data_IF_122701705627
#
_entry.id   IF_122701705627
#
_cell.length_a   1.000
_cell.length_b   1.000
_cell.length_c   1.000
_cell.angle_alpha   90.00
_cell.angle_beta   90.00
_cell.angle_gamma   90.00
#
_symmetry.space_group_name_H-M   'P 1'
#
loop_
_entity.id
_entity.type
_entity.pdbx_description
1 polymer ?
#
# COMPACT_ATOMS: atom_id res chain seq x y z
N UNK A 1 -25.92 40.41 -15.97
CA UNK A 1 -25.12 40.63 -14.55
C UNK A 1 -24.50 39.41 -14.00
N UNK A 2 -23.19 39.26 -14.52
CA UNK A 2 -22.49 38.48 -13.56
C UNK A 2 -22.50 36.90 -13.64
N UNK A 3 -22.25 36.50 -14.30
CA UNK A 3 -21.58 35.30 -14.65
C UNK A 3 -20.10 35.03 -14.05
N UNK A 4 -20.38 34.92 -12.78
CA UNK A 4 -18.49 35.10 -12.42
C UNK A 4 -18.31 33.68 -11.42
N UNK A 5 -17.78 32.88 -12.22
CA UNK A 5 -15.99 32.23 -11.46
C UNK A 5 -16.47 31.23 -11.06
N UNK A 6 -16.05 30.18 -11.63
CA UNK A 6 -15.31 28.54 -10.48
C UNK A 6 -14.38 28.54 -11.18
N UNK A 7 -13.18 29.29 -12.13
CA UNK A 7 -12.29 28.53 -12.37
C UNK A 7 -11.44 27.51 -11.49
N UNK A 8 -11.90 26.32 -11.63
CA UNK A 8 -10.11 25.78 -11.02
C UNK A 8 -9.28 25.41 -11.63
N UNK A 9 -8.22 26.73 -10.73
CA UNK A 9 -6.94 27.37 -11.02
C UNK A 9 -6.08 26.31 -10.72
N UNK A 10 -5.65 25.52 -12.14
CA UNK A 10 -5.14 24.37 -12.18
C UNK A 10 -5.54 23.64 -13.66
N UNK A 11 -4.22 23.54 -14.30
CA UNK A 11 -4.21 22.79 -15.39
C UNK A 11 -4.52 21.34 -15.94
N UNK A 12 -5.33 21.29 -14.41
CA UNK A 12 -6.22 19.74 -14.37
C UNK A 12 -7.28 19.26 -15.29
N UNK A 13 -7.32 18.47 -16.20
CA UNK A 13 -8.60 18.30 -16.70
C UNK A 13 -9.40 17.89 -16.29
N UNK A 14 -10.91 18.39 -16.54
CA UNK A 14 -12.20 17.83 -16.50
C UNK A 14 -12.63 16.59 -16.27
N UNK A 15 -12.82 15.76 -15.29
CA UNK A 15 -13.39 14.49 -15.50
C UNK A 15 -14.65 14.29 -15.76
N UNK A 16 -14.28 13.50 -16.55
CA UNK A 16 -15.88 13.03 -17.40
C UNK A 16 -17.16 12.78 -16.19
N UNK A 17 -18.31 13.03 -17.09
CA UNK A 17 -19.51 13.43 -15.58
C UNK A 17 -19.56 11.62 -15.37
N UNK A 18 -19.09 10.85 -16.16
CA UNK A 18 -19.47 9.25 -15.87
C UNK A 18 -18.86 8.59 -14.47
N UNK A 19 -17.14 8.92 -14.21
CA UNK A 19 -16.74 8.46 -13.32
C UNK A 19 -17.16 8.62 -11.67
N UNK A 20 -17.67 10.04 -11.55
CA UNK A 20 -18.90 10.64 -10.19
C UNK A 20 -18.26 10.02 -9.26
N UNK A 21 -16.73 10.43 -8.70
CA UNK A 21 -15.54 10.35 -7.70
C UNK A 21 -16.39 11.22 -6.39
N UNK A 22 -17.11 11.61 -6.59
CA UNK A 22 -17.86 12.37 -5.57
C UNK A 22 -19.47 11.88 -4.91
N UNK A 23 -19.38 11.12 -6.00
CA UNK A 23 -20.87 10.65 -5.94
C UNK A 23 -22.04 11.25 -5.60
N UNK A 24 -21.92 12.25 -6.70
CA UNK A 24 -23.09 13.55 -6.64
C UNK A 24 -24.45 13.39 -7.25
N UNK A 25 -23.97 12.25 -8.35
CA UNK A 25 -24.97 11.76 -9.19
C UNK A 25 -26.43 10.94 -8.36
N UNK A 26 -26.86 11.88 -7.21
CA UNK A 26 -27.93 11.12 -6.10
C UNK A 26 -29.11 11.22 -6.68
N UNK A 27 -30.15 10.57 -6.82
CA UNK A 27 -31.96 10.87 -6.98
C UNK A 27 -32.11 12.19 -5.79
N UNK A 28 -31.47 12.25 -4.71
CA UNK A 28 -31.68 13.11 -4.10
C UNK A 28 -31.16 14.78 -4.21
N UNK A 29 -30.14 14.91 -5.45
CA UNK A 29 -29.48 16.10 -5.50
C UNK A 29 -30.03 16.55 -6.96
N UNK A 30 -30.51 15.36 -7.63
CA UNK A 30 -31.37 15.46 -9.01
C UNK A 30 -32.91 16.31 -8.54
N UNK A 31 -33.28 15.76 -7.30
CA UNK A 31 -34.71 16.30 -7.30
C UNK A 31 -34.32 17.84 -6.85
N UNK A 32 -33.60 18.27 -6.35
CA UNK A 32 -33.13 19.34 -5.79
C UNK A 32 -32.99 20.52 -7.00
N UNK A 33 -32.14 20.24 -8.17
CA UNK A 33 -31.90 21.03 -9.30
C UNK A 33 -33.25 21.01 -10.34
N UNK A 34 -33.95 20.17 -10.18
CA UNK A 34 -35.02 19.94 -10.76
C UNK A 34 -36.16 20.83 -10.52
N UNK A 35 -36.36 20.87 -9.17
CA UNK A 35 -37.15 22.30 -8.12
C UNK A 35 -36.88 23.14 -8.46
N UNK A 36 -35.84 23.65 -8.19
CA UNK A 36 -34.93 24.77 -8.76
C UNK A 36 -35.30 25.38 -9.88
N UNK A 37 -35.76 25.03 -10.93
CA UNK A 37 -35.55 24.78 -12.37
C UNK A 37 -37.11 24.56 -12.25
N UNK A 38 -38.32 24.43 -11.41
CA UNK A 38 -39.74 24.65 -11.76
C UNK A 38 -40.60 23.09 -12.32
N UNK A 39 -39.53 22.52 -11.91
CA UNK A 39 -39.98 21.03 -12.53
C UNK A 39 -40.23 19.85 -11.64
N UNK A 40 -40.98 18.91 -11.64
CA UNK A 40 -41.91 18.26 -10.96
C UNK A 40 -40.39 16.69 -11.22
N UNK A 41 -40.15 16.53 -10.37
CA UNK A 41 -39.17 15.70 -10.11
C UNK A 41 -39.59 14.02 -9.91
N UNK A 42 -40.63 14.01 -9.42
CA UNK A 42 -41.52 12.45 -9.16
C UNK A 42 -41.57 11.58 -10.05
N UNK A 43 -41.65 11.32 -10.83
CA UNK A 43 -41.69 10.96 -12.35
C UNK A 43 -40.06 10.28 -12.40
N UNK A 44 -39.39 11.10 -12.33
CA UNK A 44 -37.79 10.49 -12.59
C UNK A 44 -36.99 10.21 -11.54
N UNK A 45 -37.76 10.48 -10.28
CA UNK A 45 -37.39 9.83 -9.01
C UNK A 45 -37.89 8.19 -9.00
N UNK A 46 -39.29 7.73 -9.29
CA UNK A 46 -39.77 6.52 -9.42
C UNK A 46 -39.32 5.84 -10.53
N UNK A 47 -39.06 5.69 -11.28
CA UNK A 47 -37.79 5.20 -12.57
C UNK A 47 -36.84 5.42 -12.09
N UNK A 48 -35.98 5.64 -10.93
CA UNK A 48 -34.36 5.48 -10.96
C UNK A 48 -34.57 4.49 -9.61
N UNK A 49 -35.53 4.84 -8.51
CA UNK A 49 -35.75 3.78 -7.62
C UNK A 49 -36.12 2.23 -8.18
N UNK A 50 -37.06 2.15 -8.69
CA UNK A 50 -37.30 0.70 -9.58
C UNK A 50 -36.00 0.53 -10.76
N UNK A 51 -35.21 1.04 -10.78
CA UNK A 51 -33.65 0.25 -11.34
C UNK A 51 -32.50 -0.01 -10.10
N UNK A 52 -32.76 0.78 -9.10
CA UNK A 52 -31.76 0.75 -8.06
C UNK A 52 -32.42 -0.54 -6.94
N UNK A 53 -33.92 -0.98 -6.93
CA UNK A 53 -34.15 -1.79 -5.94
C UNK A 53 -33.97 -3.43 -6.69
N UNK A 54 -34.14 -3.43 -8.08
CA UNK A 54 -33.69 -4.73 -8.90
C UNK A 54 -32.17 -5.17 -8.82
N UNK A 55 -31.43 -4.12 -8.29
CA UNK A 55 -30.09 -4.43 -7.85
C UNK A 55 -29.42 -4.38 -6.91
N UNK A 56 -30.33 -3.86 -5.73
CA UNK A 56 -29.93 -4.20 -4.48
C UNK A 56 -30.53 -6.04 -3.81
N UNK A 57 -29.04 -6.76 -3.89
CA UNK A 57 -28.61 -7.70 -3.38
C UNK A 57 -28.38 -7.68 -2.10
N UNK A 58 -29.25 -8.31 -1.00
CA UNK A 58 -28.71 -7.81 0.03
C UNK A 58 -27.13 -7.91 0.51
N UNK A 59 -26.55 -7.66 0.92
CA UNK A 59 -25.09 -7.63 0.75
C UNK A 59 -24.77 -8.84 2.13
N UNK A 60 -24.78 -9.82 1.57
CA UNK A 60 -24.00 -11.03 2.96
C UNK A 60 -22.74 -10.27 3.12
N UNK A 61 -23.35 -10.08 4.61
CA UNK A 61 -22.23 -9.26 5.26
C UNK A 61 -20.71 -10.79 5.49
N UNK A 62 -19.64 -10.10 5.11
CA UNK A 62 -18.68 -10.73 4.92
C UNK A 62 -18.27 -10.54 6.43
N UNK A 63 -17.89 -11.65 7.53
CA UNK A 63 -17.72 -11.33 8.67
C UNK A 63 -16.27 -11.41 8.42
N UNK A 64 -15.58 -9.90 8.38
CA UNK A 64 -13.95 -9.59 8.93
C UNK A 64 -13.67 -9.79 10.24
N UNK A 65 -12.65 -11.12 10.24
CA UNK A 65 -12.30 -11.37 11.06
C UNK A 65 -11.11 -10.82 11.62
N UNK A 66 -11.68 -9.95 12.67
CA UNK A 66 -10.90 -9.35 13.44
C UNK A 66 -11.63 -9.02 14.52
N UNK A 67 -11.07 -9.73 16.20
CA UNK A 67 -10.74 -9.27 17.14
C UNK A 67 -11.64 -8.55 17.69
N UNK A 68 -12.81 -8.48 18.03
CA UNK A 68 -13.66 -7.42 18.59
C UNK A 68 -14.28 -7.90 19.69
N UNK A 69 -14.50 -7.87 20.75
CA UNK A 69 -15.07 -8.07 22.33
C UNK A 69 -16.28 -7.99 22.16
N UNK A 70 -17.29 -8.93 22.55
CA UNK A 70 -18.15 -8.40 23.36
C UNK A 70 -19.50 -7.50 22.64
N UNK A 71 -20.71 -8.46 22.25
CA UNK A 71 -21.94 -7.54 22.83
C UNK A 71 -23.38 -8.33 22.36
N UNK A 72 -23.82 -8.82 22.90
CA UNK A 72 -25.22 -9.39 22.41
C UNK A 72 -26.05 -10.60 22.14
N UNK A 73 -26.45 -11.25 22.56
CA UNK A 73 -27.47 -12.47 22.73
C UNK A 73 -27.93 -12.97 21.62
N UNK A 74 -27.67 -14.45 21.05
CA UNK A 74 -28.12 -15.08 20.23
C UNK A 74 -27.65 -16.69 20.56
N UNK A 75 -28.47 -17.50 20.41
CA UNK A 75 -28.22 -18.72 20.85
C UNK A 75 -27.37 -19.53 20.03
N UNK A 76 -26.25 -20.46 20.54
CA UNK A 76 -25.56 -20.98 20.22
C UNK A 76 -25.60 -22.67 20.14
N UNK A 77 -26.11 -23.02 18.94
CA UNK A 77 -26.32 -24.63 18.41
C UNK A 77 -25.27 -24.54 17.15
N UNK A 78 -24.30 -25.46 17.10
CA UNK A 78 -23.08 -26.10 16.26
C UNK A 78 -22.80 -25.46 15.05
N UNK A 79 -21.31 -25.34 15.26
CA UNK A 79 -20.67 -24.89 14.36
C UNK A 79 -20.50 -25.84 13.18
N UNK A 80 -21.16 -25.96 12.34
CA UNK A 80 -21.12 -26.42 11.10
C UNK A 80 -19.40 -26.21 10.37
N UNK A 81 -18.48 -26.81 10.79
CA UNK A 81 -16.86 -27.18 10.43
C UNK A 81 -17.38 -27.53 8.59
N UNK A 82 -17.14 -26.19 7.96
CA UNK A 82 -16.74 -26.41 6.61
C UNK A 82 -16.41 -27.52 5.83
N UNK A 83 -16.60 -28.50 5.76
CA UNK A 83 -15.63 -29.85 5.14
C UNK A 83 -14.65 -29.83 3.98
N UNK A 84 -14.77 -28.46 3.33
CA UNK A 84 -14.15 -28.11 2.44
C UNK A 84 -13.37 -27.03 2.82
N UNK A 85 -12.55 -26.63 3.26
CA UNK A 85 -11.50 -25.72 3.78
C UNK A 85 -10.32 -25.29 2.14
N UNK A 86 -10.14 -24.45 2.02
CA UNK A 86 -9.32 -23.55 1.18
C UNK A 86 -7.79 -24.33 1.25
N UNK A 87 -7.50 -24.98 2.67
CA UNK A 87 -6.41 -25.87 2.50
C UNK A 87 -6.26 -26.99 1.52
N UNK A 88 -7.40 -27.41 1.21
CA UNK A 88 -7.17 -28.87 0.13
C UNK A 88 -6.66 -28.43 -1.54
N UNK A 89 -7.83 -27.10 -1.69
CA UNK A 89 -7.24 -26.32 -3.17
C UNK A 89 -6.03 -25.89 -3.07
N UNK A 90 -5.57 -25.30 -1.79
CA UNK A 90 -3.87 -25.35 -1.87
C UNK A 90 -2.46 -25.99 -2.22
N UNK A 91 -3.65 -27.44 -2.21
CA UNK A 91 -2.23 -28.68 -2.62
C UNK A 91 -1.87 -28.82 -3.68
N UNK A 92 -3.60 -28.07 -4.82
CA UNK A 92 -3.36 -28.77 -6.20
C UNK A 92 -2.61 -27.53 -6.84
N UNK A 93 -1.80 -26.37 -6.32
CA UNK A 93 -0.51 -25.44 -7.04
C UNK A 93 0.42 -26.30 -6.69
N UNK A 94 0.66 -27.40 -7.53
CA UNK A 94 2.13 -28.28 -7.76
C UNK A 94 3.54 -27.80 -8.08
N UNK A 95 3.89 -27.43 -7.40
CA UNK A 95 5.52 -27.39 -7.52
C UNK A 95 6.55 -26.55 -8.31
N UNK A 96 5.45 -25.04 -8.20
CA UNK A 96 6.61 -23.74 -8.09
C UNK A 96 7.10 -23.20 -7.05
N UNK A 97 6.21 -23.42 -6.22
CA UNK A 97 6.95 -23.60 -4.90
C UNK A 97 7.76 -24.17 -3.67
N UNK A 98 8.17 -25.43 -4.20
CA UNK A 98 8.85 -26.08 -3.70
C UNK A 98 10.23 -25.95 -3.83
N UNK A 99 10.75 -25.23 -5.61
CA UNK A 99 11.60 -24.74 -6.30
C UNK A 99 12.05 -23.02 -5.62
N UNK A 100 11.09 -22.64 -4.86
CA UNK A 100 11.80 -21.50 -4.77
C UNK A 100 12.93 -20.89 -3.50
N UNK A 101 14.14 -20.45 -4.27
CA UNK A 101 15.33 -20.29 -3.51
C UNK A 101 14.97 -20.62 -2.25
N UNK A 102 15.62 -21.05 -1.31
CA UNK A 102 15.33 -21.32 0.06
C UNK A 102 15.48 -19.83 0.69
N UNK A 103 14.21 -19.08 1.00
CA UNK A 103 14.29 -18.00 2.07
C UNK A 103 15.22 -17.79 3.10
N UNK A 104 15.12 -16.48 3.50
CA UNK A 104 16.51 -16.56 4.47
C UNK A 104 15.97 -17.40 5.58
N UNK A 105 16.72 -18.46 5.90
CA UNK A 105 16.28 -19.42 7.73
C UNK A 105 16.00 -20.47 6.35
N UNK A 106 16.07 -21.25 5.75
CA UNK A 106 15.18 -22.10 5.36
C UNK A 106 16.44 -23.39 5.45
N UNK A 107 17.81 -22.87 5.96
CA UNK A 107 19.17 -24.15 6.35
C UNK A 107 18.87 -24.15 7.76
N UNK A 108 18.06 -23.61 8.38
CA UNK A 108 17.70 -23.84 10.10
C UNK A 108 16.65 -24.21 10.70
N UNK A 109 16.80 -25.21 11.31
CA UNK A 109 15.95 -26.37 11.63
C UNK A 109 14.47 -25.54 12.45
N UNK A 110 14.79 -24.85 13.39
CA UNK A 110 14.01 -24.30 14.46
C UNK A 110 13.98 -22.80 14.40
N UNK A 111 12.90 -22.23 14.72
CA UNK A 111 12.59 -21.05 14.85
C UNK A 111 13.72 -20.32 16.24
N UNK A 112 14.02 -21.06 17.02
CA UNK A 112 14.99 -20.30 18.06
C UNK A 112 16.41 -20.00 17.46
N UNK A 113 16.86 -21.24 16.23
CA UNK A 113 18.10 -20.98 16.00
C UNK A 113 18.33 -20.22 14.85
N UNK A 114 16.83 -19.44 14.31
CA UNK A 114 16.99 -18.62 13.35
C UNK A 114 17.12 -17.02 13.97
N UNK A 115 16.05 -16.93 14.65
CA UNK A 115 15.93 -16.05 15.63
C UNK A 115 17.59 -15.76 16.05
N UNK A 116 18.41 -17.15 16.63
CA UNK A 116 19.63 -17.12 17.17
C UNK A 116 21.04 -16.57 16.24
N UNK A 117 20.14 -17.40 14.72
CA UNK A 117 21.17 -16.61 13.85
C UNK A 117 20.97 -14.85 13.48
N UNK A 118 19.86 -14.00 13.41
CA UNK A 118 19.61 -12.68 13.30
C UNK A 118 20.69 -12.08 14.21
N UNK A 119 20.10 -12.38 15.57
CA UNK A 119 21.38 -12.06 17.05
C UNK A 119 22.56 -11.79 16.35
N UNK A 120 23.23 -12.87 15.77
CA UNK A 120 24.90 -12.82 15.24
C UNK A 120 24.67 -12.16 14.27
N UNK A 121 24.01 -12.12 13.12
CA UNK A 121 24.53 -10.91 11.98
C UNK A 121 24.02 -9.68 12.37
N UNK A 122 23.46 -9.19 13.31
CA UNK A 122 23.08 -8.05 14.18
C UNK A 122 23.95 -7.22 14.51
N UNK A 123 25.18 -8.38 15.60
CA UNK A 123 26.26 -8.38 16.15
C UNK A 123 27.27 -8.20 15.39
N UNK A 124 27.61 -8.99 13.65
CA UNK A 124 28.91 -8.82 13.08
C UNK A 124 28.39 -7.49 12.60
N UNK A 125 27.38 -6.99 11.91
CA UNK A 125 27.29 -5.93 11.35
C UNK A 125 27.39 -4.48 12.40
N UNK A 126 27.73 -4.67 13.73
CA UNK A 126 28.35 -3.22 14.45
C UNK A 126 29.61 -2.89 13.74
N UNK A 127 30.52 -3.64 13.91
CA UNK A 127 31.94 -3.36 13.41
C UNK A 127 32.07 -2.32 12.09
N UNK A 128 31.09 -2.86 10.78
CA UNK A 128 30.90 -1.74 10.28
C UNK A 128 30.37 -0.57 10.12
N UNK A 129 28.77 -0.60 11.16
CA UNK A 129 28.20 0.36 11.35
C UNK A 129 29.23 1.79 12.17
N UNK A 130 29.76 1.08 13.23
CA UNK A 130 30.63 1.95 13.55
C UNK A 130 31.34 2.79 12.93
N UNK A 131 32.00 1.94 11.28
CA UNK A 131 33.18 2.51 10.77
C UNK A 131 32.44 3.50 10.01
N UNK A 132 30.54 3.93 9.75
CA UNK A 132 29.97 4.71 9.31
C UNK A 132 30.47 3.62 7.13
N UNK A 133 30.59 2.65 7.23
CA UNK A 133 30.37 2.16 5.75
C UNK A 133 29.30 1.89 5.29
N UNK A 134 28.69 2.16 4.36
CA UNK A 134 27.43 1.81 3.62
C UNK A 134 26.64 0.43 3.53
N UNK A 135 27.87 -0.79 3.47
CA UNK A 135 27.07 -2.10 3.66
C UNK A 135 28.28 -2.66 3.74
N UNK A 136 28.03 -4.02 3.31
CA UNK A 136 29.27 -5.12 3.38
C UNK A 136 29.92 -5.05 1.81
N UNK A 137 29.65 -4.50 1.07
CA UNK A 137 29.95 -4.08 -0.39
C UNK A 137 31.08 -3.00 -0.59
N UNK A 138 30.92 -2.06 0.65
CA UNK A 138 32.13 -1.08 0.70
C UNK A 138 33.25 -1.15 1.38
N UNK A 139 33.84 -1.38 0.34
CA UNK A 139 35.23 -2.09 0.59
C UNK A 139 36.89 -1.04 0.57
N UNK A 140 36.31 0.32 0.24
CA UNK A 140 37.24 1.65 -0.23
C UNK A 140 38.20 1.74 0.77
N UNK A 141 39.45 1.52 0.33
CA UNK A 141 40.52 2.16 1.48
C UNK A 141 40.80 3.32 0.48
N UNK A 142 40.70 4.24 1.77
CA UNK A 142 41.00 5.70 1.21
C UNK A 142 42.62 6.15 1.46
N UNK A 143 42.75 7.14 0.46
CA UNK A 143 44.35 7.28 0.53
C UNK A 143 44.61 8.24 2.21
N UNK A 144 44.95 8.21 3.34
CA UNK A 144 45.49 8.50 4.47
C UNK A 144 46.60 10.18 3.96
N UNK A 145 47.32 10.10 3.23
CA UNK A 145 48.18 10.69 2.83
C UNK A 145 48.40 10.36 1.43
N UNK A 146 47.70 11.72 1.03
CA UNK A 146 48.03 11.29 -0.71
C UNK A 146 49.41 12.43 -1.61
N UNK A 147 50.01 12.03 -2.05
CA UNK A 147 51.52 12.37 -2.61
C UNK A 147 51.57 14.02 -3.20
N UNK A 148 50.41 14.24 -3.59
CA UNK A 148 50.37 15.75 -4.22
C UNK A 148 50.00 16.81 -3.33
N UNK A 149 50.08 16.36 -1.83
CA UNK A 149 49.61 17.50 -0.59
C UNK A 149 50.71 17.44 -0.15
N UNK A 150 51.75 15.89 0.26
CA UNK A 150 52.72 16.23 1.10
C UNK A 150 54.27 16.22 -0.05
N UNK A 151 54.27 15.98 -0.62
CA UNK A 151 55.39 15.79 -1.43
C UNK A 151 56.02 16.70 -2.69
N UNK A 152 56.76 17.77 -2.95
CA UNK A 152 57.66 18.80 -3.25
C UNK A 152 56.99 19.97 -2.83
N UNK A 153 57.96 20.93 -3.58
CA UNK A 153 58.06 22.81 -2.82
C UNK A 153 57.29 23.10 -3.84
N UNK A 154 56.44 24.29 -3.43
CA UNK A 154 55.83 25.06 -4.17
C UNK A 154 57.54 25.87 -4.25
N UNK A 155 57.41 26.48 -6.09
CA UNK A 155 58.79 27.23 -6.34
C UNK A 155 58.04 28.56 -6.69
N UNK A 156 58.95 29.73 -7.65
CA UNK A 156 58.44 30.70 -8.25
C UNK A 156 57.73 30.22 -9.70
N UNK A 157 56.70 30.87 -10.14
CA UNK A 157 56.33 30.33 -11.53
C UNK A 157 54.09 29.17 -10.97
N UNK A 158 54.40 28.23 -11.82
CA UNK A 158 52.99 27.65 -12.31
C UNK A 158 53.02 27.38 -10.90
N UNK A 159 51.57 27.18 -10.23
CA UNK A 159 51.20 26.00 -9.46
C UNK A 159 50.02 24.88 -9.13
N UNK A 160 50.65 23.97 -9.00
CA UNK A 160 49.27 22.81 -9.56
C UNK A 160 48.33 22.85 -8.93
N UNK A 161 47.44 23.64 -8.19
CA UNK A 161 46.30 23.36 -7.59
C UNK A 161 45.95 25.61 -8.00
N UNK A 162 44.44 25.63 -8.74
CA UNK A 162 43.71 26.51 -9.01
C UNK A 162 42.93 27.19 -7.90
#
# INVERSE_FOLDING_TARGET
VSACVRLLAGNKSVLPRTADRERKSTTGNMSKALAEVGLDAGAAVGRARERSMSRMGRKRTRSSSAKGTAAVDGDFEGEKKRVHSSKARSMSRGRSVSMAEPGEGKGLKDAAMRNKALKMSDVARRQANKAAKKGEGDRVILNPKPKHLFSGKRGKGKTDWR
#
